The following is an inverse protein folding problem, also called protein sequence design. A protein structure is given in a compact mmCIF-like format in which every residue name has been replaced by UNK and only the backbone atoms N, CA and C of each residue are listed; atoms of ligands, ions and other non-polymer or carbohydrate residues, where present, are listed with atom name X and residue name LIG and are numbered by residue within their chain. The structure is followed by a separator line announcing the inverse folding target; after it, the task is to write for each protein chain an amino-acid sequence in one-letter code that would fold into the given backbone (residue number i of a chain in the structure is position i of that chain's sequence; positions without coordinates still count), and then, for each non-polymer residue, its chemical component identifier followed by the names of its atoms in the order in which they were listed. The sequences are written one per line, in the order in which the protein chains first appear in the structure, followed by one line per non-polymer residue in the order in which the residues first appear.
data_IF_872684821277
#
_entry.id   IF_872684821277
#
_cell.length_a   1.000
_cell.length_b   1.000
_cell.length_c   1.000
_cell.angle_alpha   90.00
_cell.angle_beta   90.00
_cell.angle_gamma   90.00
#
_symmetry.space_group_name_H-M   'P 1'
#
loop_
_entity.id
_entity.type
_entity.pdbx_description
1 polymer ?
#
# COMPACT_ATOMS: atom_id res chain seq x y z
N UNK A 1 -23.32 -11.94 -8.74
CA UNK A 1 -23.92 -11.62 -10.28
C UNK A 1 -24.40 -12.77 -11.23
N UNK A 2 -25.69 -12.81 -11.35
CA UNK A 2 -26.68 -13.78 -12.34
C UNK A 2 -25.52 -14.57 -13.43
N UNK A 3 -25.08 -15.81 -12.98
CA UNK A 3 -24.30 -16.30 -13.95
C UNK A 3 -25.24 -17.34 -15.00
N UNK A 4 -26.67 -17.34 -14.88
CA UNK A 4 -27.18 -17.88 -15.84
C UNK A 4 -27.46 -17.12 -17.36
N UNK A 5 -27.20 -15.75 -17.10
CA UNK A 5 -27.25 -14.65 -18.24
C UNK A 5 -25.67 -14.80 -19.21
N UNK A 6 -24.15 -15.34 -18.78
CA UNK A 6 -23.34 -15.38 -19.05
C UNK A 6 -23.13 -16.38 -19.84
N UNK A 7 -23.97 -17.15 -20.16
CA UNK A 7 -24.03 -18.61 -20.90
C UNK A 7 -24.24 -18.32 -22.17
N UNK A 8 -25.06 -17.35 -22.30
CA UNK A 8 -25.75 -16.80 -23.76
C UNK A 8 -25.21 -15.79 -24.10
N UNK A 9 -24.02 -14.94 -23.98
CA UNK A 9 -23.38 -13.91 -24.03
C UNK A 9 -22.12 -13.40 -24.42
N UNK A 10 -21.55 -14.21 -24.45
CA UNK A 10 -19.70 -14.69 -24.46
C UNK A 10 -19.09 -13.43 -24.72
N UNK A 11 -19.35 -12.41 -25.89
CA UNK A 11 -18.73 -11.39 -26.38
C UNK A 11 -19.80 -10.28 -25.18
N UNK A 12 -20.66 -10.41 -25.00
CA UNK A 12 -20.86 -8.88 -23.40
C UNK A 12 -20.05 -9.32 -22.65
N UNK A 13 -19.80 -10.50 -21.90
CA UNK A 13 -19.39 -10.74 -20.68
C UNK A 13 -17.98 -10.18 -21.19
N UNK A 14 -16.85 -10.22 -21.64
CA UNK A 14 -15.62 -9.80 -22.18
C UNK A 14 -15.59 -8.40 -22.52
N UNK A 15 -16.90 -7.75 -23.04
CA UNK A 15 -16.64 -6.47 -22.87
C UNK A 15 -16.92 -5.57 -21.75
N UNK A 16 -17.69 -6.31 -20.95
CA UNK A 16 -17.63 -5.57 -19.79
C UNK A 16 -16.91 -6.35 -18.64
N UNK A 17 -15.94 -7.46 -18.55
CA UNK A 17 -14.73 -7.66 -18.13
C UNK A 17 -14.06 -6.85 -18.43
N UNK A 18 -13.81 -6.13 -19.69
CA UNK A 18 -12.30 -5.34 -20.45
C UNK A 18 -12.68 -4.05 -19.46
N UNK A 19 -14.13 -3.39 -19.80
CA UNK A 19 -14.12 -1.94 -19.12
C UNK A 19 -14.06 -2.12 -17.60
N UNK A 20 -14.09 -3.25 -17.06
CA UNK A 20 -13.88 -3.33 -15.14
C UNK A 20 -12.66 -3.23 -15.33
N UNK A 21 -11.39 -3.79 -15.68
CA UNK A 21 -10.50 -3.96 -15.65
C UNK A 21 -10.13 -2.61 -15.70
N UNK A 22 -10.30 -1.84 -16.78
CA UNK A 22 -9.74 -0.37 -17.13
C UNK A 22 -10.19 0.54 -16.36
N UNK A 23 -11.56 0.02 -15.39
CA UNK A 23 -11.68 1.37 -14.21
C UNK A 23 -10.85 0.78 -13.50
N UNK A 24 -10.53 -0.55 -12.70
CA UNK A 24 -9.69 -0.74 -12.15
C UNK A 24 -8.21 0.15 -11.99
N UNK A 25 -7.80 0.14 -13.37
CA UNK A 25 -6.67 0.93 -13.30
C UNK A 25 -6.68 2.37 -13.44
N UNK A 26 -7.74 2.98 -13.86
CA UNK A 26 -8.18 4.47 -13.43
C UNK A 26 -8.73 5.38 -12.33
N UNK A 27 -8.64 4.20 -11.02
CA UNK A 27 -9.21 4.55 -9.77
C UNK A 27 -8.17 5.15 -9.20
N UNK A 28 -6.97 5.12 -9.31
CA UNK A 28 -5.66 5.01 -8.63
C UNK A 28 -5.98 4.60 -7.58
N UNK A 29 -6.26 3.51 -7.31
CA UNK A 29 -6.82 2.94 -6.00
C UNK A 29 -5.45 2.12 -5.39
N UNK A 30 -5.77 1.74 -3.88
CA UNK A 30 -4.07 1.08 -3.28
C UNK A 30 -3.82 -0.07 -4.49
N UNK A 31 -2.27 0.20 -4.48
CA UNK A 31 -1.91 -1.19 -5.55
C UNK A 31 -2.07 -2.69 -5.43
N UNK A 32 -2.03 -3.07 -3.91
CA UNK A 32 -2.50 -4.21 -3.27
C UNK A 32 -4.13 -4.53 -3.72
N UNK A 33 -5.03 -3.65 -3.53
CA UNK A 33 -6.64 -3.14 -3.94
C UNK A 33 -6.86 -3.92 -5.08
N UNK A 34 -6.04 -3.36 -6.24
CA UNK A 34 -5.94 -3.27 -7.73
C UNK A 34 -5.64 -4.71 -7.84
N UNK A 35 -4.52 -5.78 -7.56
CA UNK A 35 -4.77 -7.27 -7.34
C UNK A 35 -5.68 -8.14 -6.92
N UNK A 36 -6.26 -7.22 -5.93
CA UNK A 36 -7.55 -8.27 -5.47
C UNK A 36 -9.05 -7.58 -5.43
N UNK A 37 -8.64 -6.80 -6.77
CA UNK A 37 -9.94 -6.41 -7.68
C UNK A 37 -9.98 -6.92 -8.86
N UNK A 38 -8.52 -7.12 -9.54
CA UNK A 38 -8.95 -8.30 -10.50
C UNK A 38 -9.12 -9.77 -10.57
N UNK A 39 -8.48 -10.54 -8.76
CA UNK A 39 -8.88 -11.57 -8.56
C UNK A 39 -10.03 -11.96 -8.73
N UNK A 40 -10.81 -10.60 -8.21
CA UNK A 40 -12.40 -10.68 -7.83
C UNK A 40 -13.16 -10.66 -9.05
N UNK A 41 -12.52 -10.88 -10.76
CA UNK A 41 -12.82 -11.04 -11.75
C UNK A 41 -12.91 -12.03 -12.15
N UNK A 42 -12.55 -13.14 -11.64
CA UNK A 42 -12.46 -15.14 -11.65
C UNK A 42 -14.14 -15.50 -11.73
N UNK A 43 -13.72 -16.34 -12.69
CA UNK A 43 -15.36 -16.57 -13.47
C UNK A 43 -15.80 -18.09 -11.85
N UNK A 44 -15.51 -18.02 -11.30
CA UNK A 44 -15.44 -18.81 -10.36
C UNK A 44 -15.09 -18.18 -8.65
N UNK A 45 -15.65 -16.53 -9.23
CA UNK A 45 -15.10 -15.62 -7.39
C UNK A 45 -15.90 -16.07 -6.44
N UNK A 46 -15.61 -16.50 -5.66
CA UNK A 46 -16.13 -16.91 -4.06
C UNK A 46 -15.30 -15.88 -2.83
N UNK A 47 -16.22 -14.59 -1.99
CA UNK A 47 -15.69 -14.39 -1.12
C UNK A 47 -15.76 -14.93 0.20
N UNK A 48 -16.48 -15.88 -0.26
CA UNK A 48 -16.76 -16.80 0.93
C UNK A 48 -15.20 -18.16 1.25
N UNK A 49 -15.02 -18.50 0.26
CA UNK A 49 -13.79 -19.49 -0.15
C UNK A 49 -12.71 -18.85 0.85
N UNK A 50 -11.99 -19.99 1.35
CA UNK A 50 -10.92 -19.92 1.96
C UNK A 50 -9.79 -19.74 1.57
N UNK A 51 -9.57 -19.82 0.39
CA UNK A 51 -8.47 -19.47 -0.48
C UNK A 51 -8.86 -17.98 -1.23
N UNK A 52 -10.13 -16.85 -1.40
CA UNK A 52 -9.42 -15.71 -1.46
C UNK A 52 -9.12 -15.54 -0.01
N UNK A 53 -9.69 -15.49 1.16
CA UNK A 53 -9.24 -15.11 2.62
C UNK A 53 -7.74 -15.65 2.76
N UNK A 54 -7.55 -16.26 2.23
CA UNK A 54 -5.91 -17.15 2.28
C UNK A 54 -5.30 -15.61 1.23
N UNK A 55 -5.34 -15.41 -0.06
CA UNK A 55 -4.96 -14.60 -1.00
C UNK A 55 -5.06 -12.99 -0.37
N UNK A 56 -6.27 -12.77 -0.48
CA UNK A 56 -6.02 -11.58 0.34
C UNK A 56 -5.61 -11.57 1.94
N UNK A 57 -4.93 -11.95 2.63
CA UNK A 57 -3.97 -11.85 3.92
C UNK A 57 -2.72 -12.07 3.49
N UNK A 58 -2.59 -12.56 1.96
CA UNK A 58 -0.90 -12.55 1.24
C UNK A 58 -0.73 -11.96 0.74
N UNK A 59 -1.61 -11.84 -0.31
CA UNK A 59 -1.09 -10.86 -1.44
C UNK A 59 -0.14 -9.92 -1.23
N UNK A 60 -0.64 -8.92 -0.11
CA UNK A 60 0.64 -7.76 0.41
C UNK A 60 1.93 -8.36 0.62
N UNK A 61 2.40 -9.31 1.49
CA UNK A 61 3.44 -9.36 2.10
C UNK A 61 4.12 -9.84 0.91
N UNK A 62 3.54 -10.89 0.21
CA UNK A 62 3.95 -11.43 -1.18
C UNK A 62 4.33 -10.29 -2.18
N UNK A 63 3.92 -9.47 -3.14
CA UNK A 63 4.31 -8.36 -3.34
C UNK A 63 5.19 -7.54 -2.73
N UNK A 64 5.60 -7.08 -1.39
CA UNK A 64 6.45 -6.65 -0.66
C UNK A 64 7.98 -7.80 -0.53
N UNK A 65 7.73 -8.46 -0.57
CA UNK A 65 8.35 -9.76 -0.46
C UNK A 65 9.38 -9.85 -1.67
N UNK A 66 8.43 -9.79 -3.14
CA UNK A 66 8.69 -9.96 -4.24
C UNK A 66 9.56 -8.02 -4.52
N UNK A 67 9.09 -7.13 -4.02
CA UNK A 67 10.00 -5.80 -4.71
C UNK A 67 11.30 -5.69 -3.68
N UNK A 68 11.42 -6.09 -2.54
CA UNK A 68 12.91 -5.82 -1.49
C UNK A 68 12.83 -7.00 -0.28
N UNK A 69 12.49 -8.11 -0.61
CA UNK A 69 12.95 -9.26 0.24
C UNK A 69 12.72 -9.33 1.92
N UNK A 70 12.05 -8.04 2.32
CA UNK A 70 10.84 -8.30 3.57
C UNK A 70 9.32 -8.01 3.52
N UNK A 71 9.18 -8.32 4.75
CA UNK A 71 7.11 -8.66 4.41
C UNK A 71 6.97 -7.06 5.31
N UNK A 72 5.47 -6.86 5.05
CA UNK A 72 5.21 -5.35 5.48
C UNK A 72 5.56 -5.13 6.71
N UNK A 73 5.00 -6.13 7.26
CA UNK A 73 5.54 -5.85 9.02
C UNK A 73 7.14 -5.68 9.15
N UNK A 74 8.54 -6.23 8.29
CA UNK A 74 9.68 -6.29 8.92
C UNK A 74 9.64 -4.47 8.30
N UNK A 75 9.25 -4.30 7.30
CA UNK A 75 9.44 -2.96 6.93
C UNK A 75 9.26 -2.16 7.72
N UNK A 76 8.20 -1.83 8.01
CA UNK A 76 7.63 -1.00 9.47
C UNK A 76 8.51 -1.02 10.78
N UNK A 77 8.97 -1.95 10.85
CA UNK A 77 9.29 -2.56 12.17
C UNK A 77 10.84 -2.00 11.98
N UNK A 78 11.90 -2.35 10.82
CA UNK A 78 12.92 -2.14 10.70
C UNK A 78 13.42 -0.81 10.20
N UNK A 79 11.90 0.20 9.86
CA UNK A 79 12.55 1.65 9.16
C UNK A 79 11.85 2.39 9.98
N UNK A 80 10.97 2.27 11.13
CA UNK A 80 10.46 3.43 11.90
C UNK A 80 11.62 3.70 12.92
N UNK A 81 11.02 4.85 12.98
CA UNK A 81 12.69 5.51 13.76
C UNK A 81 12.43 7.00 14.18
N UNK A 82 11.90 7.86 15.36
CA UNK A 82 11.76 8.48 15.81
C UNK A 82 12.84 10.10 15.67
N UNK A 83 14.24 9.84 15.30
CA UNK A 83 15.43 10.11 15.05
C UNK A 83 15.28 10.98 13.80
N UNK A 84 14.53 10.62 13.04
CA UNK A 84 14.34 10.60 11.59
C UNK A 84 13.11 11.60 10.95
N UNK A 85 13.33 12.47 10.19
CA UNK A 85 12.08 13.27 9.83
C UNK A 85 11.05 12.71 9.38
N UNK A 86 9.94 12.68 9.79
CA UNK A 86 8.64 12.20 9.36
C UNK A 86 8.63 10.49 10.02
N UNK A 87 9.49 10.28 11.39
CA UNK A 87 9.57 9.03 11.50
C UNK A 87 10.60 7.79 11.00
N UNK A 88 10.82 8.39 9.51
CA UNK A 88 11.34 7.30 8.69
C UNK A 88 10.38 7.54 7.38
N UNK A 89 9.45 7.85 7.28
CA UNK A 89 8.33 7.73 6.04
C UNK A 89 9.29 8.45 5.13
N UNK A 90 8.57 8.21 3.79
CA UNK A 90 9.05 8.71 2.19
C UNK A 90 7.53 8.93 1.49
N UNK A 91 6.81 8.08 1.89
CA UNK A 91 5.14 7.99 0.35
C UNK A 91 4.13 8.38 1.01
N UNK A 92 3.75 9.55 1.75
CA UNK A 92 2.46 9.43 2.77
C UNK A 92 1.68 10.70 2.00
N UNK A 93 0.45 10.71 2.22
CA UNK A 93 -0.57 11.98 1.80
C UNK A 93 -0.57 13.09 2.71
N UNK A 94 -0.61 14.46 2.77
CA UNK A 94 -0.46 14.99 3.55
C UNK A 94 0.68 15.68 3.65
N UNK A 95 0.21 16.65 4.99
CA UNK A 95 1.44 17.55 5.34
C UNK A 95 1.81 17.39 6.95
N UNK A 96 1.17 16.26 7.32
CA UNK A 96 0.82 15.99 8.87
C UNK A 96 1.07 14.21 9.19
N UNK A 97 1.87 13.82 9.65
CA UNK A 97 1.74 12.22 9.67
C UNK A 97 0.60 12.10 10.70
N UNK A 98 0.08 10.69 10.59
CA UNK A 98 -0.82 10.48 11.80
C UNK A 98 -0.52 9.14 12.04
N UNK A 99 -0.92 8.71 13.25
CA UNK A 99 -0.82 7.37 13.85
C UNK A 99 -1.04 6.23 12.82
N UNK A 100 -2.19 6.16 12.32
CA UNK A 100 -2.72 5.41 10.93
C UNK A 100 -1.58 5.38 9.91
N UNK A 101 -0.63 6.20 9.25
CA UNK A 101 0.19 6.22 8.51
C UNK A 101 1.48 5.20 8.90
N UNK A 102 1.41 5.68 10.25
CA UNK A 102 3.23 4.72 10.61
C UNK A 102 3.08 3.18 11.00
N UNK A 103 1.65 3.00 10.53
CA UNK A 103 1.34 1.15 10.35
C UNK A 103 1.60 0.80 8.96
N UNK A 104 1.76 1.63 8.16
CA UNK A 104 1.44 1.74 6.89
C UNK A 104 2.53 1.46 5.89
N UNK A 105 3.16 0.10 5.47
CA UNK A 105 4.22 -0.35 5.26
C UNK A 105 5.00 0.32 3.85
N UNK A 106 4.08 0.83 3.03
CA UNK A 106 4.07 1.37 1.78
C UNK A 106 4.76 2.64 2.08
N UNK A 107 4.66 3.44 3.27
CA UNK A 107 5.24 4.72 3.53
C UNK A 107 6.85 4.75 4.07
N UNK A 108 7.39 3.56 3.56
CA UNK A 108 8.46 3.85 4.22
C UNK A 108 9.44 2.75 3.35
N UNK A 109 8.76 2.79 2.01
CA UNK A 109 9.49 2.54 0.67
C UNK A 109 10.26 3.51 0.19
N UNK A 110 11.52 3.46 -0.51
CA UNK A 110 12.04 3.98 -1.12
C UNK A 110 11.36 4.12 -2.47
N UNK A 111 12.05 5.30 -3.25
CA UNK A 111 11.28 5.57 -4.25
C UNK A 111 11.31 4.69 -5.30
N UNK A 112 12.35 3.84 -5.47
CA UNK A 112 13.16 2.15 -6.52
C UNK A 112 12.19 1.69 -5.85
N UNK A 113 11.71 0.94 -4.75
CA UNK A 113 11.02 0.00 -4.58
C UNK A 113 9.80 0.15 -4.50
N UNK A 114 9.65 1.48 -4.37
CA UNK A 114 7.55 2.06 -4.84
C UNK A 114 7.76 1.67 -6.38
N UNK A 115 8.79 1.92 -7.11
CA UNK A 115 8.24 1.89 -8.66
C UNK A 115 8.65 0.58 -8.69
N UNK A 116 9.66 -0.21 -8.39
CA UNK A 116 9.24 -1.57 -8.97
C UNK A 116 7.84 -2.21 -8.35
N UNK A 117 7.33 -1.92 -7.49
CA UNK A 117 5.82 -2.01 -6.66
C UNK A 117 4.86 -1.74 -8.08
N UNK A 118 4.70 -0.93 -8.38
CA UNK A 118 4.00 -0.20 -9.10
C UNK A 118 4.51 -1.10 -10.58
N UNK A 119 5.61 -1.18 -11.01
CA UNK A 119 5.82 -1.80 -12.15
C UNK A 119 5.04 -3.19 -12.19
N UNK A 120 4.93 -4.23 -11.41
CA UNK A 120 4.53 -5.12 -10.85
C UNK A 120 3.21 -5.49 -10.84
N UNK A 121 2.73 -4.35 -10.25
CA UNK A 121 0.91 -4.20 -10.13
C UNK A 121 0.41 -4.30 -11.92
N UNK A 122 1.71 -2.80 -12.66
CA UNK A 122 1.31 -2.67 -13.93
C UNK A 122 1.37 -3.50 -14.73
N UNK A 123 2.24 -4.75 -14.52
CA UNK A 123 2.00 -5.82 -15.24
C UNK A 123 1.51 -7.00 -15.26
N UNK A 124 0.85 -7.06 -14.22
CA UNK A 124 -0.24 -7.95 -13.86
C UNK A 124 -1.90 -7.57 -14.51
N UNK A 125 -2.25 -6.47 -14.42
CA UNK A 125 -3.24 -5.93 -14.86
C UNK A 125 -3.19 -5.42 -16.24
N UNK A 126 -2.04 -5.26 -17.16
CA UNK A 126 -1.77 -5.87 -18.40
C UNK A 126 -1.92 -7.06 -19.16
N UNK A 127 -1.74 -7.95 -18.22
CA UNK A 127 -2.05 -9.38 -18.70
C UNK A 127 -3.26 -9.65 -18.53
N UNK A 128 -4.09 -8.91 -17.20
CA UNK A 128 -5.31 -9.39 -16.93
C UNK A 128 -6.34 -8.35 -18.09
N UNK A 129 -5.56 -7.71 -18.70
CA UNK A 129 -6.17 -6.94 -19.75
C UNK A 129 -6.38 -7.70 -21.38
N UNK A 130 -5.02 -8.07 -21.51
CA UNK A 130 -4.95 -9.30 -22.37
C UNK A 130 -5.96 -10.68 -22.64
N UNK A 131 -5.87 -11.29 -21.03
CA UNK A 131 -6.74 -11.87 -20.84
C UNK A 131 -8.20 -12.00 -22.08
N UNK A 132 -8.75 -10.78 -21.28
CA UNK A 132 -10.36 -10.10 -21.39
C UNK A 132 -9.95 -9.89 -23.01
N UNK A 133 -9.55 -9.43 -22.94
CA UNK A 133 -9.36 -9.08 -25.00
C UNK A 133 -9.20 -10.55 -25.85
N UNK A 134 -8.51 -11.64 -25.06
CA UNK A 134 -8.80 -12.71 -25.91
C UNK A 134 -9.55 -13.56 -25.67
N UNK A 135 -10.39 -12.93 -24.69
CA UNK A 135 -11.48 -14.07 -24.73
C UNK A 135 -11.41 -15.35 -23.25
N UNK A 136 -10.24 -15.30 -22.71
CA UNK A 136 -9.70 -16.27 -21.82
C UNK A 136 -10.16 -15.76 -20.72
N UNK A 137 -11.52 -16.66 -20.07
CA UNK A 137 -12.08 -16.72 -18.69
C UNK A 137 -11.12 -17.69 -17.88
N UNK A 138 -10.82 -16.41 -16.33
CA UNK A 138 -9.91 -17.08 -15.42
C UNK A 138 -10.45 -17.18 -14.41
N UNK A 139 -9.93 -18.30 -13.61
CA UNK A 139 -10.68 -18.34 -12.06
C UNK A 139 -9.74 -18.14 -11.42
N UNK A 140 -10.12 -18.14 -9.96
CA UNK A 140 -9.49 -17.69 -9.07
C UNK A 140 -7.61 -18.42 -8.78
N UNK A 141 -7.76 -19.45 -8.78
CA UNK A 141 -6.35 -20.07 -9.20
C UNK A 141 -5.71 -19.77 -10.04
N UNK A 142 -6.32 -19.50 -11.51
CA UNK A 142 -5.64 -19.43 -12.30
C UNK A 142 -4.77 -17.36 -12.52
N UNK A 143 -5.74 -17.13 -11.57
CA UNK A 143 -5.56 -15.65 -11.21
C UNK A 143 -3.83 -15.37 -10.22
N UNK A 144 -3.95 -16.70 -9.00
CA UNK A 144 -2.98 -17.10 -7.87
C UNK A 144 -2.01 -17.50 -8.44
N UNK A 145 -1.92 -18.34 -9.54
CA UNK A 145 -1.06 -19.11 -9.88
C UNK A 145 -0.11 -18.20 -11.06
N UNK A 146 -1.12 -17.26 -12.10
CA UNK A 146 -0.57 -16.12 -12.53
C UNK A 146 0.35 -15.21 -12.13
N UNK A 147 -0.18 -14.90 -10.88
CA UNK A 147 0.57 -13.42 -9.77
C UNK A 147 2.23 -14.06 -9.33
N UNK A 148 1.60 -15.53 -9.05
CA UNK A 148 3.07 -16.23 -8.63
C UNK A 148 4.27 -16.42 -10.12
N UNK A 149 3.87 -16.44 -10.89
CA UNK A 149 4.54 -17.12 -12.29
C UNK A 149 5.06 -16.01 -12.82
N UNK A 150 4.29 -14.62 -12.89
CA UNK A 150 4.86 -13.48 -13.38
C UNK A 150 6.15 -12.75 -11.99
N UNK A 151 5.84 -12.77 -10.47
CA UNK A 151 6.85 -12.87 -10.17
C UNK A 151 8.00 -13.57 -9.87
N UNK A 152 8.11 -14.59 -10.44
CA UNK A 152 9.10 -15.53 -10.72
C UNK A 152 9.90 -15.09 -11.78
N UNK A 153 8.87 -14.88 -13.16
CA UNK A 153 9.42 -14.28 -14.36
C UNK A 153 10.47 -13.21 -14.18
N UNK A 154 9.98 -12.39 -13.30
CA UNK A 154 10.89 -11.43 -13.16
C UNK A 154 12.03 -11.36 -12.30
N UNK A 155 12.67 -12.81 -12.19
CA UNK A 155 13.74 -13.02 -11.58
C UNK A 155 13.36 -12.52 -10.41
N UNK A 156 11.95 -12.49 -9.39
CA UNK A 156 11.76 -12.31 -7.89
C UNK A 156 11.33 -13.57 -7.21
N UNK A 157 11.78 -13.39 -5.70
CA UNK A 157 11.42 -14.40 -5.00
C UNK A 157 10.13 -14.39 -4.25
N UNK A 158 9.62 -15.52 -3.96
CA UNK A 158 8.19 -15.55 -3.42
C UNK A 158 8.52 -15.85 -2.22
N UNK A 159 7.87 -14.91 -1.39
CA UNK A 159 7.84 -15.35 -0.06
C UNK A 159 7.73 -16.77 0.53
N UNK A 160 8.86 -17.45 1.45
CA UNK A 160 8.86 -18.48 1.61
C UNK A 160 8.65 -18.90 2.98
N UNK A 161 7.72 -19.03 3.62
CA UNK A 161 7.73 -19.08 5.01
C UNK A 161 6.53 -18.52 6.29
N UNK A 162 7.29 -18.14 7.39
CA UNK A 162 6.69 -17.10 7.84
C UNK A 162 7.58 -15.83 8.30
N UNK A 163 7.76 -14.49 8.15
CA UNK A 163 8.65 -13.57 8.81
C UNK A 163 9.13 -13.15 10.06
N UNK A 164 9.82 -12.65 10.50
CA UNK A 164 10.37 -12.61 11.71
C UNK A 164 9.70 -11.88 12.53
N UNK A 165 9.60 -10.95 12.42
CA UNK A 165 8.04 -9.80 12.70
C UNK A 165 6.94 -9.89 12.67
N UNK A 166 6.02 -10.19 13.86
CA UNK A 166 4.34 -10.28 13.29
C UNK A 166 4.14 -8.69 13.52
N UNK A 167 2.84 -8.60 12.90
CA UNK A 167 2.10 -7.29 12.40
C UNK A 167 1.55 -6.30 13.92
N UNK A 168 1.57 -7.03 14.94
CA UNK A 168 1.47 -6.69 16.39
C UNK A 168 2.57 -5.92 16.98
N UNK A 169 3.96 -6.80 16.66
CA UNK A 169 5.49 -6.45 17.19
C UNK A 169 5.64 -4.56 15.73
N UNK A 170 5.33 -5.17 14.80
CA UNK A 170 5.45 -3.74 13.87
C UNK A 170 4.16 -2.77 14.02
N UNK A 171 3.43 -3.04 14.67
CA UNK A 171 2.15 -1.83 14.87
C UNK A 171 2.80 -0.68 16.33
N UNK A 172 3.08 -1.54 17.51
CA UNK A 172 3.45 -1.47 19.00
C UNK A 172 4.50 -0.54 18.42
N UNK A 173 6.16 -1.18 17.67
CA UNK A 173 6.67 0.03 17.54
C UNK A 173 6.55 1.11 16.89
N UNK A 174 5.88 1.36 15.68
CA UNK A 174 5.31 2.34 15.09
C UNK A 174 5.06 3.29 15.77
N UNK A 175 3.62 2.46 16.70
CA UNK A 175 3.00 3.82 17.90
C UNK A 175 3.88 4.07 18.85
N UNK A 176 4.98 3.44 18.99
CA UNK A 176 5.72 3.80 20.19
C UNK A 176 6.49 5.24 19.70
N UNK A 177 7.45 4.76 18.58
CA UNK A 177 8.29 5.66 17.56
C UNK A 177 7.28 7.21 17.21
N UNK A 178 6.40 6.78 16.71
CA UNK A 178 5.29 8.31 16.51
C UNK A 178 5.16 8.86 17.90
N UNK A 179 4.86 8.54 18.84
CA UNK A 179 4.57 9.50 20.18
C UNK A 179 5.50 10.19 20.42
N UNK A 180 6.56 8.95 20.74
CA UNK A 180 8.27 9.94 20.62
C UNK A 180 8.50 11.32 19.93
N UNK A 181 8.54 11.15 18.61
CA UNK A 181 8.31 12.19 17.40
C UNK A 181 7.30 13.13 17.54
N UNK A 182 6.21 12.94 17.98
CA UNK A 182 5.05 13.61 17.89
C UNK A 182 5.61 14.78 19.38
N UNK A 183 5.69 14.22 20.75
CA UNK A 183 6.62 14.81 21.93
C UNK A 183 7.30 15.83 21.74
N UNK A 184 8.44 15.44 20.58
CA UNK A 184 9.41 16.03 20.84
C UNK A 184 9.00 17.35 19.77
N UNK A 185 8.30 17.17 18.22
CA UNK A 185 7.71 17.94 17.88
C UNK A 185 7.04 19.38 18.32
N UNK A 186 6.06 18.99 19.34
CA UNK A 186 5.30 19.45 20.03
C UNK A 186 6.35 20.38 21.27
N UNK A 187 7.30 20.41 21.78
CA UNK A 187 8.23 21.26 21.85
C UNK A 187 8.95 22.15 21.71
N UNK A 188 9.01 21.90 19.76
CA UNK A 188 9.76 22.95 19.27
C UNK A 188 8.61 23.44 18.46
N UNK A 189 7.66 23.44 18.73
CA UNK A 189 6.30 23.80 18.03
C UNK A 189 6.13 25.14 18.88
N UNK A 190 6.89 26.42 18.75
CA UNK A 190 6.37 27.53 19.26
C UNK A 190 5.28 28.20 18.25
N UNK A 191 4.24 28.51 19.27
CA UNK A 191 3.34 29.28 18.97
C UNK A 191 3.14 30.66 18.68
N UNK A 192 2.58 30.67 17.48
CA UNK A 192 1.89 32.29 16.98
C UNK A 192 2.11 33.34 18.29
N UNK A 193 1.35 32.92 19.04
CA UNK A 193 1.29 33.41 20.71
C UNK A 193 2.56 33.83 20.87
N UNK A 194 3.28 32.85 21.17
CA UNK A 194 4.83 33.10 21.68
C UNK A 194 5.63 33.72 21.05
N UNK A 195 5.74 33.70 19.39
CA UNK A 195 6.05 34.53 18.99
C UNK A 195 5.61 36.16 19.22
N UNK A 196 4.68 36.37 18.81
CA UNK A 196 3.89 37.43 19.06
C UNK A 196 4.73 38.40 20.54
N UNK A 197 4.61 37.70 21.87
CA UNK A 197 4.79 37.56 22.94
C UNK A 197 6.14 38.45 23.04
N UNK A 198 6.89 37.32 22.43
CA UNK A 198 8.53 37.84 22.29
C UNK A 198 8.84 39.42 21.36
N UNK A 199 8.00 39.13 20.23
CA UNK A 199 8.04 40.72 19.65
C UNK A 199 7.87 41.71 20.24
N UNK A 200 6.53 41.45 21.50
CA UNK A 200 5.97 42.59 21.63
C UNK A 200 6.96 43.14 23.12
N UNK A 201 7.93 42.13 23.63
CA UNK A 201 8.45 42.51 24.92
C UNK A 201 9.86 43.06 24.51
N UNK A 202 10.31 42.27 22.86
CA UNK A 202 11.70 42.70 22.66
C UNK A 202 11.13 44.34 21.86
N UNK A 203 9.99 45.03 21.93
CA UNK A 203 9.70 45.92 21.89
C UNK A 203 9.91 47.00 22.48
N UNK A 204 9.44 46.61 23.96
CA UNK A 204 9.34 47.24 25.27
C UNK A 204 10.66 47.34 25.65
N UNK A 205 11.41 46.47 25.53
CA UNK A 205 12.89 46.40 25.43
C UNK A 205 13.70 47.57 25.20
N UNK A 206 13.53 47.72 23.96
CA UNK A 206 14.28 48.49 23.17
C UNK A 206 13.44 50.28 22.70
N UNK A 207 12.46 50.44 24.08
CA UNK A 207 12.10 51.73 23.87
C UNK A 207 12.07 53.04 25.04
N UNK A 208 12.88 52.46 25.98
CA UNK A 208 13.21 52.71 27.15
C UNK A 208 14.64 53.77 26.96
N UNK A 209 15.42 53.93 25.63
CA UNK A 209 16.24 54.76 25.33
C UNK A 209 16.65 55.70 24.39
N UNK A 210 15.04 56.03 24.63
CA UNK A 210 14.77 57.68 24.29
C UNK A 210 14.53 58.88 25.17
#
# INVERSE_FOLDING_TARGET
MDDERLKNGGGRYFRELLQRIRDIRSIGRNLYQQVTDIYATAIDYNPKADVTREFFATVQNKMHYAAHKHMASEVIYERVDSDKPLVGMTNFKGDYITKSDVGVAKNYLTEKELTVLNLLVSQFLDFAELQALKEHAMTMKDWIAELDRQLLGNRRELLAGKGSVSHKQAIEKAEKEFEIYRAREMKQLESDFDRAVKELTQREAGGDDE
#
